data_IF_039588071534
#
_entry.id   IF_039588071534
#
_cell.length_a   1.000
_cell.length_b   1.000
_cell.length_c   1.000
_cell.angle_alpha   90.00
_cell.angle_beta   90.00
_cell.angle_gamma   90.00
#
_symmetry.space_group_name_H-M   'P 1'
#
loop_
_entity.id
_entity.type
_entity.pdbx_description
1 polymer ?
#
# COMPACT_ATOMS: atom_id res chain seq x y z
N UNK A 1 -19.62 -24.38 -22.56
CA UNK A 1 -19.90 -23.45 -20.98
C UNK A 1 -18.77 -23.49 -20.36
N UNK A 2 -17.39 -22.54 -20.15
CA UNK A 2 -16.26 -23.09 -20.24
C UNK A 2 -16.53 -22.00 -18.55
N UNK A 3 -16.19 -22.48 -17.44
CA UNK A 3 -16.47 -22.40 -16.27
C UNK A 3 -14.78 -20.78 -16.57
N UNK A 4 -15.14 -19.62 -16.60
CA UNK A 4 -14.28 -18.64 -15.62
C UNK A 4 -13.89 -18.54 -14.64
N UNK A 5 -13.37 -19.48 -13.82
CA UNK A 5 -12.56 -19.69 -12.90
C UNK A 5 -11.63 -18.52 -12.73
N UNK A 6 -11.66 -17.33 -12.63
CA UNK A 6 -11.59 -16.09 -12.26
C UNK A 6 -10.58 -16.05 -10.68
N UNK A 7 -9.64 -16.83 -10.55
CA UNK A 7 -8.49 -16.56 -9.38
C UNK A 7 -7.96 -15.15 -9.57
N UNK A 8 -8.77 -14.67 -8.76
CA UNK A 8 -8.32 -13.31 -8.87
C UNK A 8 -7.15 -13.02 -8.22
N UNK A 9 -5.85 -13.29 -9.30
CA UNK A 9 -4.65 -13.06 -8.90
C UNK A 9 -4.02 -11.72 -8.41
N UNK A 10 -4.27 -11.49 -7.05
CA UNK A 10 -3.68 -10.37 -6.17
C UNK A 10 -2.54 -10.02 -6.51
N UNK A 11 -2.49 -9.03 -7.26
CA UNK A 11 -1.18 -8.66 -7.86
C UNK A 11 -0.69 -7.84 -6.67
N UNK A 12 1.11 -7.73 -6.33
CA UNK A 12 1.38 -6.63 -5.27
C UNK A 12 2.14 -5.88 -6.56
N UNK A 13 1.92 -4.73 -6.17
CA UNK A 13 2.27 -3.67 -6.85
C UNK A 13 3.25 -2.57 -6.07
N UNK A 14 4.58 -2.45 -6.30
CA UNK A 14 5.84 -1.46 -6.02
C UNK A 14 5.07 0.12 -6.53
N UNK A 15 5.66 0.64 -5.74
CA UNK A 15 5.28 2.70 -6.22
C UNK A 15 6.10 2.42 -7.47
N UNK A 16 7.04 1.97 -7.77
CA UNK A 16 7.14 2.42 -9.20
C UNK A 16 6.77 1.46 -10.50
N UNK A 17 5.91 0.57 -10.11
CA UNK A 17 5.32 -0.30 -10.95
C UNK A 17 4.17 1.03 -11.70
N UNK A 18 3.52 2.19 -10.50
CA UNK A 18 2.61 3.33 -10.64
C UNK A 18 3.27 4.04 -11.43
N UNK A 19 4.22 4.30 -11.56
CA UNK A 19 5.05 5.08 -12.67
C UNK A 19 5.12 4.69 -14.31
N UNK A 20 4.87 3.35 -14.19
CA UNK A 20 4.84 2.91 -15.47
C UNK A 20 3.74 2.10 -16.12
N UNK A 21 2.73 3.43 -14.93
CA UNK A 21 0.88 2.76 -15.10
C UNK A 21 0.36 2.87 -16.65
N UNK A 22 0.81 3.94 -17.71
CA UNK A 22 0.55 3.69 -18.82
C UNK A 22 0.98 2.17 -19.44
N UNK A 23 2.10 2.03 -19.73
CA UNK A 23 2.63 0.94 -20.38
C UNK A 23 2.21 -0.46 -19.43
N UNK A 24 1.92 -0.16 -18.40
CA UNK A 24 1.77 -1.22 -17.68
C UNK A 24 -0.06 -1.83 -17.64
N UNK A 25 -0.77 -0.98 -18.42
CA UNK A 25 -2.38 -0.63 -18.50
C UNK A 25 -2.46 -0.94 -16.81
N UNK A 26 -2.30 -0.35 -15.64
CA UNK A 26 -2.91 -0.35 -14.42
C UNK A 26 -3.84 1.28 -14.68
N UNK A 27 -4.84 0.77 -14.03
CA UNK A 27 -5.87 1.54 -13.98
C UNK A 27 -5.77 2.26 -12.69
N UNK A 28 -6.24 3.27 -12.54
CA UNK A 28 -6.43 4.00 -10.67
C UNK A 28 -7.47 4.17 -10.54
N UNK A 29 -7.61 4.62 -8.99
CA UNK A 29 -9.16 4.42 -8.29
C UNK A 29 -9.53 3.12 -8.45
N UNK A 30 -8.94 2.29 -7.85
CA UNK A 30 -8.88 0.98 -7.14
C UNK A 30 -7.97 0.34 -6.04
N UNK A 31 -8.30 -0.76 -5.46
CA UNK A 31 -7.60 -1.11 -4.50
C UNK A 31 -6.78 -2.23 -4.98
N UNK A 32 -5.51 -1.62 -4.45
CA UNK A 32 -4.15 -2.37 -4.43
C UNK A 32 -3.33 -3.01 -3.17
N UNK A 33 -2.79 -4.27 -3.54
CA UNK A 33 -1.60 -4.42 -2.53
C UNK A 33 -0.46 -3.38 -3.12
N UNK A 34 -0.31 -2.85 -2.13
CA UNK A 34 0.76 -1.60 -2.35
C UNK A 34 2.39 -1.95 -1.39
N UNK A 35 3.57 -2.22 -2.09
CA UNK A 35 4.72 -2.76 -1.22
C UNK A 35 6.00 -1.16 -1.20
N UNK A 36 6.01 -1.33 -0.47
CA UNK A 36 7.73 0.19 -0.85
C UNK A 36 7.91 0.70 1.17
N UNK A 37 9.10 1.36 1.12
CA UNK A 37 9.79 1.74 1.96
C UNK A 37 8.77 3.20 2.84
N UNK A 38 8.31 2.27 3.66
CA UNK A 38 7.19 3.63 4.82
C UNK A 38 7.97 4.72 5.08
N UNK A 39 8.20 5.79 4.51
CA UNK A 39 8.48 6.75 5.89
C UNK A 39 7.26 7.45 6.48
N UNK A 40 7.23 7.14 7.85
CA UNK A 40 6.52 7.90 7.99
C UNK A 40 7.14 9.09 9.85
N UNK A 41 6.29 10.37 9.84
CA UNK A 41 7.03 11.16 10.66
C UNK A 41 5.83 12.04 11.17
N UNK A 42 6.06 12.73 12.46
CA UNK A 42 4.98 13.66 13.09
C UNK A 42 4.38 14.97 11.76
N UNK A 43 4.78 14.94 10.45
CA UNK A 43 4.07 15.63 9.74
C UNK A 43 4.23 14.83 8.52
N UNK A 44 5.02 14.15 7.69
CA UNK A 44 4.57 13.24 6.20
C UNK A 44 4.62 11.77 6.77
N UNK A 45 3.73 11.31 5.37
CA UNK A 45 3.51 10.10 5.22
C UNK A 45 3.75 9.90 4.02
N UNK A 46 4.09 8.56 3.39
CA UNK A 46 4.61 8.49 2.00
C UNK A 46 5.34 6.97 1.74
N UNK A 47 4.96 6.46 0.98
CA UNK A 47 5.65 4.90 0.79
C UNK A 47 6.26 5.39 -0.61
N UNK A 48 7.83 4.75 -0.46
CA UNK A 48 8.95 5.26 -1.13
C UNK A 48 8.92 3.38 -2.36
N UNK A 49 9.57 3.90 -3.85
CA UNK A 49 9.79 2.99 -4.25
C UNK A 49 11.36 2.37 -3.52
N UNK A 50 11.50 1.13 -3.72
CA UNK A 50 13.09 0.85 -3.53
C UNK A 50 13.75 0.95 -5.06
N UNK A 51 13.68 1.55 -5.86
CA UNK A 51 14.49 1.41 -7.07
C UNK A 51 14.98 2.84 -7.36
N UNK A 52 14.24 3.80 -6.96
CA UNK A 52 14.08 5.15 -7.45
C UNK A 52 13.92 6.15 -6.41
N UNK A 53 13.94 7.29 -6.41
CA UNK A 53 13.31 8.55 -5.61
C UNK A 53 11.79 8.75 -5.72
N UNK A 54 11.07 7.73 -6.11
CA UNK A 54 9.45 8.21 -6.36
C UNK A 54 9.01 7.62 -5.37
N UNK A 55 7.82 8.41 -4.96
CA UNK A 55 6.68 8.04 -3.39
C UNK A 55 5.12 8.13 -3.88
N UNK A 56 4.51 7.28 -3.45
CA UNK A 56 2.94 7.90 -2.87
C UNK A 56 2.98 8.66 -1.60
N UNK A 57 1.94 9.73 -1.78
CA UNK A 57 1.76 10.41 -0.19
C UNK A 57 0.63 9.80 0.38
N UNK A 58 0.71 9.49 1.60
CA UNK A 58 -0.24 8.92 2.47
C UNK A 58 -1.52 9.96 2.55
N UNK A 59 -2.63 10.30 1.85
CA UNK A 59 -3.52 11.37 1.89
C UNK A 59 -4.95 11.19 2.86
N UNK A 60 -4.56 9.80 4.01
CA UNK A 60 -5.47 9.36 4.78
C UNK A 60 -5.40 9.66 6.37
N UNK A 61 -5.69 10.50 6.89
CA UNK A 61 -5.53 10.96 7.66
C UNK A 61 -5.92 10.08 8.93
N UNK A 62 -6.64 9.37 9.08
CA UNK A 62 -7.26 8.39 9.73
C UNK A 62 -5.83 7.04 9.96
N UNK A 63 -5.61 6.85 8.85
CA UNK A 63 -4.22 6.17 8.68
C UNK A 63 -3.16 6.25 9.18
N UNK A 64 -3.21 7.88 8.81
CA UNK A 64 -1.44 8.39 9.74
C UNK A 64 -1.80 8.40 11.17
N UNK A 65 -2.96 8.79 11.78
CA UNK A 65 -2.75 8.59 13.22
C UNK A 65 -2.73 7.08 13.52
N UNK A 66 -3.21 5.71 12.91
CA UNK A 66 -3.23 4.91 13.67
C UNK A 66 -1.95 4.08 13.20
N UNK A 67 -1.21 4.54 12.37
CA UNK A 67 0.27 4.22 12.22
C UNK A 67 1.25 4.68 12.86
N UNK A 68 0.33 6.24 13.04
CA UNK A 68 2.10 6.78 14.36
C UNK A 68 1.26 6.07 15.91
N UNK A 69 0.03 5.62 16.14
CA UNK A 69 -0.23 4.86 17.60
C UNK A 69 1.19 3.32 17.34
N UNK A 70 0.48 3.00 16.54
CA UNK A 70 1.23 1.33 16.31
C UNK A 70 2.92 1.38 16.01
N UNK A 71 3.64 2.57 15.36
CA UNK A 71 4.85 2.24 15.15
C UNK A 71 5.39 3.67 15.68
N UNK A 72 6.90 3.36 15.78
CA UNK A 72 7.78 4.86 16.34
C UNK A 72 7.55 5.96 15.43
N UNK A 73 7.05 7.26 16.58
CA UNK A 73 6.72 8.64 15.87
C UNK A 73 7.95 8.65 14.57
N UNK A 74 8.91 8.44 14.30
CA UNK A 74 10.03 8.04 13.15
C UNK A 74 10.05 6.96 12.47
N UNK A 75 9.46 6.66 11.72
CA UNK A 75 9.47 5.07 11.22
C UNK A 75 10.01 5.38 10.06
N UNK A 76 11.32 4.33 9.49
CA UNK A 76 11.49 4.00 8.44
C UNK A 76 11.99 2.55 8.06
N UNK A 77 10.92 1.98 6.93
CA UNK A 77 11.35 0.46 7.22
C UNK A 77 10.30 -0.01 6.35
N UNK A 78 9.88 -1.67 5.92
CA UNK A 78 9.57 -2.31 4.78
C UNK A 78 8.20 -1.91 5.35
N UNK A 79 7.25 -1.96 4.18
CA UNK A 79 5.56 -2.18 4.18
C UNK A 79 4.77 -2.26 2.91
N UNK A 80 3.65 -2.98 3.70
CA UNK A 80 2.83 -3.66 2.65
C UNK A 80 1.15 -3.54 3.00
N UNK A 81 1.02 -2.74 2.06
CA UNK A 81 -0.87 -2.20 2.32
C UNK A 81 -1.29 -3.07 1.54
N UNK A 82 -2.69 -2.71 2.17
CA UNK A 82 -3.96 -3.18 1.21
C UNK A 82 -4.51 -1.53 0.95
N UNK A 83 -4.93 -1.16 -0.36
CA UNK A 83 -4.98 0.59 -0.43
C UNK A 83 -5.41 0.82 -1.64
N UNK A 84 -6.60 2.05 -1.56
CA UNK A 84 -6.63 3.35 -2.91
C UNK A 84 -6.13 3.70 -3.31
N UNK A 85 -5.58 3.86 -4.58
CA UNK A 85 -4.90 4.66 -4.60
C UNK A 85 -5.32 5.35 -6.04
N UNK A 86 -5.36 6.36 -5.92
CA UNK A 86 -5.76 7.71 -7.05
C UNK A 86 -5.15 8.54 -7.32
N UNK A 87 -5.53 9.29 -8.25
CA UNK A 87 -5.12 10.60 -9.00
C UNK A 87 -5.36 11.81 -7.98
N UNK A 88 -4.29 11.98 -7.12
CA UNK A 88 -4.40 13.22 -6.55
C UNK A 88 -4.41 14.88 -7.28
N UNK A 89 -4.32 15.85 -6.92
CA UNK A 89 -4.25 17.31 -7.21
C UNK A 89 -2.91 17.08 -8.16
N UNK A 90 -1.75 16.61 -7.56
CA UNK A 90 -0.10 16.68 -8.68
C UNK A 90 0.43 15.52 -8.57
N UNK A 91 -0.30 14.36 -7.71
CA UNK A 91 0.14 13.41 -8.53
C UNK A 91 -0.17 12.01 -7.98
N UNK A 92 -0.46 10.41 -7.98
CA UNK A 92 -0.64 9.95 -7.26
C UNK A 92 -0.41 9.64 -6.02
N UNK A 93 -1.75 9.29 -5.33
CA UNK A 93 -1.94 8.83 -3.53
C UNK A 93 -2.56 8.27 -3.19
N UNK A 94 -1.80 7.62 -2.07
CA UNK A 94 -2.71 6.62 -1.01
C UNK A 94 -3.68 7.56 -0.39
N UNK A 95 -5.04 7.42 -1.24
CA UNK A 95 -6.52 8.10 -0.78
C UNK A 95 -7.18 7.68 0.61
N UNK A 96 -6.98 6.02 0.58
CA UNK A 96 -7.36 4.82 1.76
C UNK A 96 -6.12 3.92 2.25
N UNK A 97 -6.45 3.62 3.18
CA UNK A 97 -5.46 2.65 3.40
C UNK A 97 -6.13 1.79 4.86
N UNK A 98 -6.39 0.53 3.86
CA UNK A 98 -7.79 -0.52 4.64
C UNK A 98 -6.34 -0.93 6.03
N UNK A 99 -5.65 -1.46 5.83
CA UNK A 99 -4.59 -2.38 6.59
C UNK A 99 -2.92 -2.17 6.08
N UNK A 100 -2.51 -2.55 7.25
CA UNK A 100 -0.67 -2.48 6.96
C UNK A 100 -0.32 -3.22 7.68
N UNK A 101 0.82 -3.87 6.73
CA UNK A 101 2.16 -5.21 7.86
C UNK A 101 3.26 -4.37 7.58
N UNK A 102 3.73 -4.30 8.63
CA UNK A 102 5.41 -3.71 8.61
C UNK A 102 6.05 -4.60 8.89
N UNK A 103 7.73 -4.37 8.02
CA UNK A 103 8.65 -5.15 8.80
C UNK A 103 10.27 -4.90 8.06
N UNK A 104 11.12 -5.52 8.61
CA UNK A 104 12.62 -5.11 8.25
C UNK A 104 12.55 -5.92 6.83
N UNK A 105 12.80 -4.84 5.90
CA UNK A 105 12.87 -5.12 4.10
C UNK A 105 14.36 -6.13 4.20
N UNK A 106 15.29 -5.80 4.94
CA UNK A 106 16.68 -6.45 4.16
C UNK A 106 16.90 -7.94 5.15
N UNK A 107 15.70 -8.07 6.17
CA UNK A 107 15.98 -9.15 6.52
C UNK A 107 15.18 -10.29 7.17
N UNK A 108 14.01 -9.87 6.10
CA UNK A 108 12.85 -10.55 6.43
C UNK A 108 11.75 -10.49 5.21
N UNK A 109 11.35 -11.51 4.88
CA UNK A 109 10.66 -11.91 3.59
C UNK A 109 8.72 -11.34 4.27
N UNK A 110 7.77 -10.37 3.70
CA UNK A 110 6.96 -10.29 3.87
C UNK A 110 6.18 -10.96 4.52
N UNK A 111 5.52 -12.44 4.08
CA UNK A 111 5.09 -13.61 4.97
C UNK A 111 5.53 -13.80 7.03
N UNK A 112 6.39 -12.73 7.04
CA UNK A 112 7.00 -12.95 8.53
C UNK A 112 7.17 -11.63 8.65
N UNK A 113 6.64 -10.65 8.71
CA UNK A 113 6.91 -9.37 9.13
C UNK A 113 5.71 -9.17 10.21
N UNK A 114 5.49 -8.15 11.06
CA UNK A 114 4.69 -8.49 11.94
C UNK A 114 3.25 -8.43 12.09
N UNK A 115 2.41 -8.10 13.38
CA UNK A 115 1.05 -8.13 13.16
C UNK A 115 0.11 -7.37 11.80
N UNK A 116 -0.75 -7.51 11.97
CA UNK A 116 -1.53 -6.83 10.80
C UNK A 116 -2.22 -5.69 11.47
N UNK A 117 -1.84 -4.02 10.84
CA UNK A 117 -2.22 -2.90 11.37
C UNK A 117 -3.77 -2.91 10.92
N UNK A 118 -4.96 -2.69 11.61
CA UNK A 118 -6.25 -2.69 10.73
C UNK A 118 -6.87 -1.11 10.93
N UNK A 119 -6.92 -0.32 9.89
CA UNK A 119 -6.84 0.83 9.79
C UNK A 119 -8.66 0.46 9.81
N UNK A 120 -8.78 0.24 8.84
CA UNK A 120 -11.06 0.24 8.42
C UNK A 120 -11.07 -1.03 7.63
N UNK A 121 -12.62 -1.33 7.80
CA UNK A 121 -13.31 -2.80 7.02
C UNK A 121 -12.57 -2.77 5.42
N UNK A 122 -12.46 -3.52 5.31
CA UNK A 122 -12.17 -3.82 4.04
C UNK A 122 -13.69 -3.98 3.46
N UNK A 123 -13.83 -2.74 1.84
CA UNK A 123 -15.01 -3.34 1.16
C UNK A 123 -15.08 -5.05 0.48
N UNK A 124 -16.36 -5.95 0.46
CA UNK A 124 -16.05 -7.05 0.39
C UNK A 124 -15.43 -7.05 -1.25
N UNK A 125 -15.81 -6.76 -2.10
CA UNK A 125 -14.96 -6.65 -3.58
C UNK A 125 -13.90 -6.90 -3.88
N UNK A 126 -12.87 -6.49 -2.62
CA UNK A 126 -11.56 -6.57 -2.33
C UNK A 126 -10.98 -7.13 -1.35
N UNK A 127 -11.71 -8.01 -0.35
CA UNK A 127 -11.47 -9.11 0.26
C UNK A 127 -11.37 -10.22 -0.84
N UNK A 128 -9.68 -10.87 -1.16
CA UNK A 128 -9.26 -11.58 -1.74
C UNK A 128 -9.16 -13.13 -1.38
N UNK A 129 -9.55 -13.07 0.12
CA UNK A 129 -9.33 -14.42 0.98
C UNK A 129 -11.25 -14.87 0.52
N UNK A 130 -11.64 -14.84 -0.15
CA UNK A 130 -12.84 -15.79 -0.71
C UNK A 130 -12.93 -16.61 -1.53
#
# INVERSE_FOLDING_TARGET
>A
MIWNNLVAMTITLTVGDFNNRVKANIKTNEVFFVYGLLWLDEHEARLYSYYDDSYLPICDPEACEILRSHLSNEYLDGALFQTWVSDGANSLEIHTLYWAICGDLDKTPPSKWGDKIFIRPLPEEYDYRR
#
